data_IF_909184900951
#
_entry.id   IF_909184900951
#
_cell.length_a   1.000
_cell.length_b   1.000
_cell.length_c   1.000
_cell.angle_alpha   90.00
_cell.angle_beta   90.00
_cell.angle_gamma   90.00
#
_symmetry.space_group_name_H-M   'P 1'
#
loop_
_entity.id
_entity.type
_entity.pdbx_description
1 polymer ?
#
# COMPACT_ATOMS: atom_id res chain seq x y z
N UNK A 1 -29.22 -18.38 3.16
CA UNK A 1 -27.79 -19.28 2.72
C UNK A 1 -26.93 -17.96 2.18
N UNK A 2 -25.93 -16.95 2.61
CA UNK A 2 -25.35 -16.51 1.81
C UNK A 2 -25.02 -16.64 0.24
N UNK A 3 -25.00 -16.39 -0.73
CA UNK A 3 -24.76 -16.59 -1.42
C UNK A 3 -22.86 -16.67 -1.88
N UNK A 4 -22.11 -17.93 -1.96
CA UNK A 4 -20.75 -17.86 -2.17
C UNK A 4 -20.40 -17.06 -3.65
N UNK A 5 -21.06 -15.88 -4.09
CA UNK A 5 -20.86 -15.71 -5.34
C UNK A 5 -19.03 -15.06 -5.07
N UNK A 6 -18.37 -15.75 -5.28
CA UNK A 6 -16.66 -14.96 -5.51
C UNK A 6 -17.35 -13.61 -6.45
N UNK A 7 -16.18 -12.09 -6.19
CA UNK A 7 -16.17 -11.25 -6.57
C UNK A 7 -16.15 -11.74 -7.76
N UNK A 8 -17.28 -11.20 -8.84
CA UNK A 8 -17.38 -11.18 -10.36
C UNK A 8 -15.56 -9.82 -10.83
N UNK A 9 -14.50 -11.00 -11.10
CA UNK A 9 -13.14 -10.08 -11.73
C UNK A 9 -13.51 -8.86 -12.84
N UNK A 10 -13.42 -7.97 -12.58
CA UNK A 10 -13.57 -7.03 -13.54
C UNK A 10 -12.19 -6.50 -13.87
N UNK A 11 -12.13 -5.26 -15.35
CA UNK A 11 -10.93 -4.33 -15.81
C UNK A 11 -11.15 -3.45 -15.56
N UNK A 12 -10.44 -2.53 -15.69
CA UNK A 12 -10.21 -0.95 -15.92
C UNK A 12 -8.87 -0.78 -16.04
N UNK A 13 -9.25 0.68 -16.59
CA UNK A 13 -7.86 1.33 -17.38
C UNK A 13 -7.21 2.07 -16.25
N UNK A 14 -6.41 2.41 -15.75
CA UNK A 14 -5.35 3.44 -14.59
C UNK A 14 -5.00 4.24 -16.03
N UNK A 15 -4.91 5.77 -15.47
CA UNK A 15 -5.05 7.16 -15.87
C UNK A 15 -3.61 6.57 -17.05
N UNK A 16 -2.40 6.23 -16.55
CA UNK A 16 -1.58 6.14 -17.21
C UNK A 16 -1.48 5.29 -18.56
N UNK A 17 -2.76 4.19 -18.32
CA UNK A 17 -2.86 3.53 -19.90
C UNK A 17 -2.93 2.13 -19.08
N UNK A 18 -2.57 1.71 -18.32
CA UNK A 18 -2.55 0.82 -17.73
C UNK A 18 -3.66 -0.44 -17.54
N UNK A 19 -3.94 -1.36 -18.17
CA UNK A 19 -4.67 -2.22 -18.18
C UNK A 19 -4.80 -3.49 -17.17
N UNK A 20 -5.75 -3.02 -15.54
CA UNK A 20 -5.79 -3.87 -14.48
C UNK A 20 -6.98 -4.65 -14.43
N UNK A 21 -7.09 -5.79 -14.16
CA UNK A 21 -7.92 -6.54 -13.06
C UNK A 21 -7.89 -6.44 -11.68
N UNK A 22 -9.35 -6.07 -11.56
CA UNK A 22 -9.43 -5.57 -9.86
C UNK A 22 -11.20 -6.25 -9.67
N UNK A 23 -11.39 -6.38 -8.27
CA UNK A 23 -12.69 -7.48 -7.71
C UNK A 23 -13.78 -6.05 -8.02
N UNK A 24 -13.43 -5.22 -8.14
CA UNK A 24 -14.80 -4.10 -8.63
C UNK A 24 -14.22 -2.94 -9.22
N UNK A 25 -15.28 -2.32 -10.12
CA UNK A 25 -14.67 -0.93 -10.64
C UNK A 25 -15.23 -0.01 -9.69
N UNK A 26 -14.53 0.54 -9.10
CA UNK A 26 -15.25 1.65 -7.92
C UNK A 26 -13.77 3.03 -8.10
N UNK A 27 -14.20 3.36 -6.76
CA UNK A 27 -13.40 4.90 -6.97
C UNK A 27 -12.02 4.42 -5.93
N UNK A 28 -11.67 3.27 -5.19
CA UNK A 28 -10.89 3.25 -4.74
C UNK A 28 -9.13 2.83 -5.35
N UNK A 29 -9.53 1.79 -6.59
CA UNK A 29 -9.03 2.00 -7.45
C UNK A 29 -8.03 3.31 -7.87
N UNK A 30 -8.83 4.23 -8.02
CA UNK A 30 -8.31 5.84 -8.47
C UNK A 30 -7.47 6.30 -7.45
N UNK A 31 -7.90 5.93 -6.13
CA UNK A 31 -7.50 6.86 -4.51
C UNK A 31 -6.00 6.04 -4.56
N UNK A 32 -5.83 4.97 -4.96
CA UNK A 32 -4.96 4.16 -4.92
C UNK A 32 -3.97 4.45 -5.54
N UNK A 33 -3.93 5.06 -7.18
CA UNK A 33 -3.03 4.99 -7.92
C UNK A 33 -3.26 6.73 -8.16
N UNK A 34 -3.92 7.72 -6.71
CA UNK A 34 -3.33 8.46 -6.95
C UNK A 34 -2.00 9.10 -5.77
N UNK A 35 -2.31 8.20 -4.49
CA UNK A 35 -1.22 7.53 -3.47
C UNK A 35 -0.11 7.14 -4.16
N UNK A 36 0.07 6.24 -5.11
CA UNK A 36 1.10 6.11 -5.33
C UNK A 36 2.54 7.22 -6.10
N UNK A 37 1.54 8.31 -6.25
CA UNK A 37 2.81 9.43 -6.70
C UNK A 37 3.42 10.10 -5.48
N UNK A 38 2.36 10.10 -4.18
CA UNK A 38 2.94 10.82 -3.21
C UNK A 38 4.04 9.67 -2.63
N UNK A 39 4.18 8.74 -2.78
CA UNK A 39 5.64 7.45 -2.48
C UNK A 39 6.58 8.20 -3.24
N UNK A 40 6.61 8.93 -3.84
CA UNK A 40 7.72 9.55 -4.44
C UNK A 40 8.27 10.78 -4.27
N UNK A 41 8.36 11.40 -2.93
CA UNK A 41 8.47 12.63 -2.29
C UNK A 41 9.72 12.42 -1.65
N UNK A 42 10.48 13.63 -1.15
CA UNK A 42 11.34 13.88 -0.20
C UNK A 42 12.20 13.50 -0.90
N UNK A 43 12.39 13.12 -2.20
CA UNK A 43 13.74 12.36 -2.85
C UNK A 43 13.63 11.16 -3.26
N UNK A 44 12.95 10.75 -2.25
CA UNK A 44 12.59 8.84 -2.86
C UNK A 44 12.76 9.14 -4.94
N UNK A 45 13.56 8.32 -5.26
CA UNK A 45 13.32 7.67 -6.58
C UNK A 45 13.93 6.63 -7.25
N UNK A 46 13.38 5.54 -8.07
CA UNK A 46 13.63 4.55 -8.74
C UNK A 46 14.39 4.97 -10.14
N UNK A 47 15.28 4.48 -10.28
CA UNK A 47 15.95 4.69 -12.09
C UNK A 47 16.04 3.16 -11.96
N UNK A 48 16.44 2.70 -13.73
CA UNK A 48 16.68 2.00 -14.54
C UNK A 48 17.41 0.67 -13.69
N UNK A 49 17.31 -0.48 -13.55
CA UNK A 49 17.90 -1.28 -13.26
C UNK A 49 17.56 -1.61 -11.87
N UNK A 50 17.17 -0.80 -10.79
CA UNK A 50 16.90 -0.95 -9.53
C UNK A 50 16.44 -1.94 -8.93
N UNK A 51 16.45 -2.21 -7.73
CA UNK A 51 15.70 -3.38 -7.46
C UNK A 51 14.15 -2.57 -6.10
N UNK A 52 13.52 -3.29 -6.43
CA UNK A 52 12.65 -2.89 -5.52
C UNK A 52 11.61 -3.49 -4.77
N UNK A 53 11.13 -2.97 -3.73
CA UNK A 53 10.28 -4.27 -3.30
C UNK A 53 8.67 -3.54 -2.86
N UNK A 54 7.91 -4.21 -2.92
CA UNK A 54 5.94 -3.71 -3.36
C UNK A 54 5.99 -4.42 -2.03
N UNK A 55 5.90 -4.00 -0.74
CA UNK A 55 5.34 -4.67 0.68
C UNK A 55 3.93 -4.21 1.15
N UNK A 56 3.10 -5.45 0.34
CA UNK A 56 1.45 -5.17 0.75
C UNK A 56 1.38 -4.24 -0.60
N UNK A 57 1.72 -5.07 -1.79
CA UNK A 57 1.13 -4.68 -3.19
C UNK A 57 0.05 -4.64 -3.47
N UNK A 58 -1.16 -5.15 -2.56
CA UNK A 58 -2.49 -5.89 -3.04
C UNK A 58 -2.71 -6.22 -4.32
N UNK A 59 -3.56 -5.42 -5.53
CA UNK A 59 -3.76 -5.51 -6.80
C UNK A 59 -2.52 -5.30 -7.80
N UNK A 60 -1.41 -4.38 -7.12
CA UNK A 60 -0.12 -4.55 -7.84
C UNK A 60 -0.03 -2.59 -8.49
N UNK A 61 -0.74 -1.93 -8.23
CA UNK A 61 -0.74 -0.65 -8.71
C UNK A 61 0.84 -0.09 -8.65
N UNK A 62 1.11 0.06 -7.43
CA UNK A 62 2.60 0.58 -7.22
C UNK A 62 3.38 -0.46 -8.26
N UNK A 63 3.56 -1.10 -8.08
CA UNK A 63 4.60 -2.23 -8.87
C UNK A 63 4.14 -1.08 -10.62
N UNK A 64 2.91 -1.91 -11.17
CA UNK A 64 2.62 -1.55 -12.49
C UNK A 64 2.97 -0.41 -12.96
N UNK A 65 3.08 0.57 -12.14
CA UNK A 65 3.33 2.40 -12.24
C UNK A 65 5.06 2.15 -12.35
N UNK A 66 5.37 1.63 -11.10
CA UNK A 66 6.67 1.53 -10.78
C UNK A 66 7.64 1.16 -12.37
N UNK A 67 6.88 -0.13 -12.35
CA UNK A 67 7.48 -0.98 -13.99
C UNK A 67 7.24 -0.01 -15.20
N UNK A 68 6.17 0.62 -15.80
CA UNK A 68 5.75 1.59 -16.58
C UNK A 68 6.64 2.83 -16.57
N UNK A 69 7.16 3.69 -15.68
CA UNK A 69 7.36 4.60 -15.54
C UNK A 69 9.26 4.50 -15.75
N UNK A 70 9.71 3.36 -15.68
CA UNK A 70 11.03 3.06 -15.60
C UNK A 70 10.92 2.53 -17.05
N UNK A 71 10.40 2.26 -17.81
CA UNK A 71 10.46 1.85 -18.92
C UNK A 71 10.69 -0.02 -19.14
N UNK A 72 10.28 -0.47 -18.19
CA UNK A 72 9.96 -1.96 -18.11
C UNK A 72 11.50 -2.33 -17.53
N UNK A 73 12.51 -1.88 -17.50
CA UNK A 73 13.87 -1.79 -16.55
C UNK A 73 13.79 -1.72 -15.05
N UNK A 74 13.01 -2.10 -14.42
CA UNK A 74 13.44 -2.57 -12.76
C UNK A 74 12.56 -3.97 -12.45
N UNK A 75 13.74 -4.11 -11.37
CA UNK A 75 13.19 -5.82 -10.42
C UNK A 75 12.38 -5.36 -9.33
N UNK A 76 11.12 -5.93 -9.49
CA UNK A 76 10.30 -6.07 -8.96
C UNK A 76 9.64 -7.15 -7.90
N UNK A 77 9.84 -7.31 -6.51
CA UNK A 77 9.15 -8.22 -5.97
C UNK A 77 7.93 -7.29 -4.87
N UNK A 78 6.87 -7.71 -5.51
CA UNK A 78 5.65 -7.61 -4.98
C UNK A 78 5.14 -8.51 -3.64
N UNK A 79 4.41 -8.06 -2.75
CA UNK A 79 4.25 -9.14 -1.35
C UNK A 79 3.06 -8.49 -1.43
N UNK A 80 1.90 -9.79 -1.68
CA UNK A 80 0.65 -10.01 -1.14
C UNK A 80 -0.12 -11.75 -0.04
N UNK A 81 -0.34 -11.35 0.80
CA UNK A 81 -0.60 -12.65 1.51
C UNK A 81 -2.37 -13.27 1.04
N UNK A 82 -2.97 -12.45 0.90
CA UNK A 82 -4.51 -12.67 0.64
C UNK A 82 -4.50 -12.96 -0.94
N UNK A 83 -4.66 -14.21 -0.50
CA UNK A 83 -5.00 -15.88 -1.89
C UNK A 83 -5.97 -14.71 -3.23
N UNK A 84 -7.04 -14.66 -2.96
CA UNK A 84 -7.71 -13.64 -3.41
C UNK A 84 -7.23 -12.31 -4.17
N UNK A 85 -6.82 -11.38 -3.75
CA UNK A 85 -6.09 -10.26 -3.99
C UNK A 85 -4.79 -10.47 -4.79
N UNK A 86 -3.86 -11.61 -4.64
CA UNK A 86 -2.95 -12.39 -4.77
C UNK A 86 -2.72 -12.26 -6.78
N UNK A 87 -4.13 -13.39 -6.85
CA UNK A 87 -4.58 -13.65 -8.29
C UNK A 87 -5.02 -12.88 -8.92
N UNK A 88 -5.22 -11.62 -8.41
CA UNK A 88 -5.33 -10.67 -9.25
C UNK A 88 -3.72 -9.43 -9.57
N UNK A 89 -3.05 -9.74 -8.41
CA UNK A 89 -1.96 -9.17 -8.35
C UNK A 89 -0.99 -9.96 -9.31
N UNK A 90 -1.40 -11.09 -9.80
CA UNK A 90 -0.37 -12.06 -10.46
C UNK A 90 -1.21 -11.81 -12.26
N UNK A 91 -2.22 -11.64 -12.29
CA UNK A 91 -2.78 -11.87 -13.45
C UNK A 91 -2.57 -10.43 -13.65
N UNK A 92 -2.01 -9.46 -12.97
CA UNK A 92 -1.75 -7.98 -13.63
C UNK A 92 -0.20 -7.93 -13.89
N UNK A 93 0.29 -8.57 -12.91
CA UNK A 93 2.14 -8.53 -13.44
C UNK A 93 1.62 -9.60 -14.88
N UNK A 94 1.14 -10.82 -14.89
CA UNK A 94 1.80 -11.64 -16.26
C UNK A 94 1.44 -10.87 -16.96
N UNK A 95 0.25 -9.74 -17.31
CA UNK A 95 0.48 -8.87 -18.52
C UNK A 95 1.50 -7.92 -19.14
N UNK A 96 2.64 -7.52 -17.98
CA UNK A 96 3.94 -7.56 -18.31
C UNK A 96 4.71 -8.77 -18.71
N UNK A 97 4.82 -8.61 -20.10
CA UNK A 97 5.95 -9.27 -20.69
C UNK A 97 7.04 -9.36 -19.96
N UNK A 98 7.75 -9.23 -19.01
CA UNK A 98 9.19 -9.01 -17.61
C UNK A 98 8.99 -10.03 -17.14
N UNK A 99 9.79 -11.00 -16.46
CA UNK A 99 11.23 -11.29 -15.80
C UNK A 99 11.12 -11.06 -14.56
N UNK A 100 11.30 -9.70 -14.71
CA UNK A 100 11.82 -8.93 -13.58
C UNK A 100 10.74 -8.08 -12.92
N UNK A 101 9.84 -8.56 -12.52
CA UNK A 101 8.10 -8.62 -12.19
C UNK A 101 8.17 -9.88 -11.30
N UNK A 102 8.04 -10.49 -9.62
CA UNK A 102 7.43 -11.27 -9.40
C UNK A 102 6.63 -11.01 -8.28
N UNK A 103 5.52 -11.54 -8.38
CA UNK A 103 4.49 -11.71 -7.17
C UNK A 103 5.01 -12.69 -6.41
N UNK A 104 4.66 -12.23 -4.83
CA UNK A 104 5.12 -13.52 -3.94
C UNK A 104 3.96 -13.63 -3.02
N UNK A 105 3.60 -14.16 -2.90
CA UNK A 105 2.10 -14.75 -1.74
C UNK A 105 2.05 -15.44 -0.71
N UNK A 106 2.94 -13.86 0.03
CA UNK A 106 3.14 -13.26 1.62
C UNK A 106 2.87 -12.69 2.11
N UNK A 107 2.93 -12.11 3.05
CA UNK A 107 2.86 -11.11 3.95
C UNK A 107 4.11 -11.08 4.62
N UNK A 108 5.08 -9.95 5.08
CA UNK A 108 6.00 -9.75 5.91
C UNK A 108 5.90 -8.95 7.36
N UNK A 109 6.45 -9.57 8.22
CA UNK A 109 6.57 -9.09 9.78
C UNK A 109 7.72 -9.92 10.27
N UNK A 110 8.06 -9.57 11.52
CA UNK A 110 8.70 -9.47 12.40
C UNK A 110 9.39 -11.56 12.54
N UNK A 111 8.65 -12.09 12.13
CA UNK A 111 9.06 -13.99 11.93
C UNK A 111 8.11 -14.47 11.43
N UNK A 112 8.43 -15.79 10.70
CA UNK A 112 7.99 -16.24 9.78
C UNK A 112 6.30 -17.36 10.93
N UNK A 113 5.54 -16.92 10.51
CA UNK A 113 4.63 -18.04 10.88
C UNK A 113 3.38 -18.04 9.66
N UNK A 114 1.80 -18.50 9.76
CA UNK A 114 0.62 -18.61 9.65
C UNK A 114 -0.20 -17.71 10.61
N UNK A 115 -0.94 -16.98 9.97
CA UNK A 115 -1.62 -15.73 10.53
C UNK A 115 -3.22 -15.82 9.87
N UNK A 116 -3.92 -15.03 10.77
CA UNK A 116 -4.94 -15.19 10.39
C UNK A 116 -5.15 -13.36 9.93
N UNK A 117 -5.70 -13.33 8.79
CA UNK A 117 -6.12 -11.67 8.65
C UNK A 117 -7.87 -11.78 8.11
N UNK A 118 -7.71 -10.53 8.72
CA UNK A 118 -9.18 -9.86 7.70
C UNK A 118 -8.77 -9.90 6.66
N UNK A 119 -9.92 -9.91 5.87
CA UNK A 119 -9.97 -9.79 4.32
C UNK A 119 -11.60 -8.59 4.04
N UNK A 120 -11.03 -7.56 3.55
CA UNK A 120 -12.36 -6.97 3.22
C UNK A 120 -12.37 -7.03 2.03
N UNK A 121 -13.60 -7.45 1.43
CA UNK A 121 -13.43 -7.75 0.08
C UNK A 121 -14.02 -6.64 -1.19
N UNK A 122 -14.75 -5.70 -0.18
CA UNK A 122 -15.34 -4.37 -1.14
C UNK A 122 -14.36 -3.85 -1.01
N UNK A 123 -13.53 -3.62 -0.07
CA UNK A 123 -11.70 -2.25 -0.33
C UNK A 123 -10.88 -3.06 0.15
N UNK A 124 -10.09 -3.95 -0.63
CA UNK A 124 -9.55 -4.96 -0.71
C UNK A 124 -7.95 -4.17 0.48
N UNK A 125 -7.99 -2.85 0.04
CA UNK A 125 -6.58 -2.16 0.35
C UNK A 125 -6.01 -2.10 1.69
N UNK A 126 -7.82 -2.08 2.60
CA UNK A 126 -7.35 -2.21 4.23
C UNK A 126 -7.32 -3.60 5.09
N UNK A 127 -6.68 -4.59 4.01
CA UNK A 127 -7.12 -5.90 4.61
C UNK A 127 -5.52 -5.77 5.76
N UNK A 128 -5.95 -6.50 6.60
CA UNK A 128 -5.04 -6.32 7.94
C UNK A 128 -4.54 -7.49 8.98
N UNK A 129 -3.98 -8.02 9.61
CA UNK A 129 -3.48 -8.97 10.61
C UNK A 129 -4.67 -8.14 11.84
N UNK A 130 -4.72 -6.45 11.69
CA UNK A 130 -5.26 -5.89 13.09
C UNK A 130 -6.90 -5.69 12.46
N UNK A 131 -7.53 -6.45 11.90
CA UNK A 131 -9.10 -6.03 11.39
C UNK A 131 -9.95 -5.04 12.45
N UNK A 132 -9.98 -3.99 12.26
CA UNK A 132 -10.74 -3.06 13.35
C UNK A 132 -12.28 -2.63 12.84
N UNK A 133 -13.66 -3.32 13.59
CA UNK A 133 -15.03 -2.78 13.10
C UNK A 133 -15.75 -1.82 13.62
N UNK A 134 -14.81 -1.41 14.51
CA UNK A 134 -14.95 -0.75 15.36
C UNK A 134 -16.38 0.72 15.15
N UNK A 135 -16.56 1.56 15.66
CA UNK A 135 -17.55 2.13 15.25
C UNK A 135 -16.22 3.67 14.90
N UNK A 136 -15.52 3.71 15.95
CA UNK A 136 -14.35 4.78 15.98
C UNK A 136 -13.45 4.56 14.40
N UNK A 137 -13.27 3.30 14.25
CA UNK A 137 -12.62 3.14 13.13
C UNK A 137 -13.38 3.48 11.52
N UNK A 138 -14.57 2.82 11.95
CA UNK A 138 -15.83 3.32 10.34
C UNK A 138 -15.52 5.23 10.36
N UNK A 139 -15.98 5.79 11.71
CA UNK A 139 -16.21 7.24 11.69
C UNK A 139 -14.58 7.92 10.97
N UNK A 140 -13.45 7.02 11.83
CA UNK A 140 -12.14 8.12 10.80
C UNK A 140 -12.58 7.83 9.34
N UNK A 141 -12.50 6.49 8.99
CA UNK A 141 -12.61 6.24 7.18
C UNK A 141 -14.09 7.13 6.57
N UNK A 142 -15.05 7.54 7.37
CA UNK A 142 -15.85 8.35 6.84
C UNK A 142 -15.79 9.99 6.90
N UNK A 143 -14.79 10.13 8.12
CA UNK A 143 -13.87 11.70 7.82
C UNK A 143 -13.33 11.74 6.71
N UNK A 144 -11.73 11.10 6.67
CA UNK A 144 -10.86 10.63 5.76
C UNK A 144 -11.55 11.30 3.93
N UNK A 145 -13.06 10.10 3.53
CA UNK A 145 -13.40 10.07 3.09
C UNK A 145 -14.29 11.77 2.73
N UNK A 146 -14.92 12.19 3.18
CA UNK A 146 -15.60 13.28 3.19
C UNK A 146 -14.10 14.83 3.12
N UNK A 147 -13.34 14.36 3.70
CA UNK A 147 -12.01 15.21 3.49
C UNK A 147 -11.60 15.50 1.94
N UNK A 148 -11.39 14.16 1.74
CA UNK A 148 -10.74 14.05 -0.05
C UNK A 148 -12.16 14.41 -0.86
N UNK A 149 -13.15 14.24 -0.55
CA UNK A 149 -14.41 15.05 -1.61
C UNK A 149 -14.64 16.66 -1.33
N UNK A 150 -13.99 17.11 -0.28
CA UNK A 150 -13.90 18.68 -0.52
C UNK A 150 -12.78 18.89 -0.86
N UNK A 151 -11.48 18.07 -0.91
CA UNK A 151 -10.47 18.40 -1.54
C UNK A 151 -10.49 18.45 -2.83
N UNK A 152 -11.22 17.56 -3.41
CA UNK A 152 -11.65 17.31 -4.78
C UNK A 152 -12.60 18.33 -5.22
N UNK A 153 -13.62 18.80 -4.23
CA UNK A 153 -14.26 19.91 -4.91
C UNK A 153 -13.66 21.60 -5.00
N UNK A 154 -12.32 21.73 -4.04
CA UNK A 154 -11.59 22.90 -3.74
C UNK A 154 -10.74 22.90 -5.14
N UNK A 155 -10.28 21.53 -5.75
CA UNK A 155 -9.23 21.36 -7.04
C UNK A 155 -10.43 21.43 -8.31
N UNK A 156 -11.71 21.89 -8.19
CA UNK A 156 -12.41 21.37 -9.52
C UNK A 156 -11.96 20.73 -10.34
N UNK A 157 -11.79 19.84 -9.76
CA UNK A 157 -11.10 18.60 -10.86
C UNK A 157 -12.55 17.50 -11.28
N UNK A 158 -13.33 18.14 -12.38
CA UNK A 158 -14.43 17.33 -12.66
C UNK A 158 -14.53 16.34 -13.14
N UNK A 159 -13.09 15.74 -13.51
CA UNK A 159 -12.55 13.99 -14.24
C UNK A 159 -12.48 13.40 -13.02
N UNK A 160 -12.54 13.99 -11.90
CA UNK A 160 -11.89 13.21 -10.65
C UNK A 160 -13.27 11.95 -10.20
N UNK A 161 -13.48 10.67 -9.96
CA UNK A 161 -14.21 9.68 -9.73
C UNK A 161 -14.95 10.51 -8.51
N UNK A 162 -14.17 10.81 -8.04
CA UNK A 162 -15.32 11.72 -6.36
C UNK A 162 -16.02 12.90 -6.88
N UNK A 163 -15.57 13.07 -7.65
CA UNK A 163 -16.94 14.75 -8.34
C UNK A 163 -17.91 14.65 -8.36
N UNK A 164 -18.71 13.54 -8.63
CA UNK A 164 -20.16 13.36 -8.55
C UNK A 164 -20.38 13.31 -6.90
N UNK A 165 -19.83 13.23 -6.09
CA UNK A 165 -20.53 13.63 -4.89
C UNK A 165 -20.06 15.08 -3.68
N UNK A 166 -19.52 15.84 -5.26
CA UNK A 166 -19.58 17.25 -4.57
C UNK A 166 -20.64 17.96 -4.64
N UNK A 167 -21.29 17.35 -5.66
CA UNK A 167 -22.82 17.80 -6.23
C UNK A 167 -24.12 17.67 -4.91
N UNK A 168 -23.64 16.61 -4.33
CA UNK A 168 -24.75 15.77 -3.69
C UNK A 168 -24.91 16.58 -2.06
N UNK A 169 -26.20 16.95 -1.89
CA UNK A 169 -26.44 17.86 -0.19
C UNK A 169 -26.14 17.12 0.68
N UNK A 170 -24.79 17.62 1.56
CA UNK A 170 -24.49 16.96 2.66
C UNK A 170 -25.23 15.76 3.78
N UNK A 171 -26.93 16.02 3.75
CA UNK A 171 -27.25 15.02 3.86
C UNK A 171 -27.49 13.49 3.17
N UNK A 172 -27.90 13.81 2.10
CA UNK A 172 -27.04 12.51 1.55
C UNK A 172 -26.30 11.93 0.88
N UNK A 173 -24.94 12.78 1.52
CA UNK A 173 -23.90 12.58 1.17
C UNK A 173 -23.31 11.45 2.45
N UNK A 174 -23.47 12.02 3.25
CA UNK A 174 -23.91 11.57 4.82
C UNK A 174 -24.10 9.58 4.80
N UNK A 175 -25.66 9.50 4.47
CA UNK A 175 -26.02 8.44 4.26
C UNK A 175 -25.69 7.97 3.30
N UNK A 176 -25.12 7.91 2.15
CA UNK A 176 -24.52 7.62 0.84
C UNK A 176 -23.37 6.93 0.98
N UNK A 177 -22.42 7.55 2.36
CA UNK A 177 -20.91 7.57 2.75
C UNK A 177 -21.22 6.03 4.27
N UNK A 178 -22.26 6.24 4.54
CA UNK A 178 -22.63 5.18 5.59
C UNK A 178 -22.74 4.18 5.32
N UNK A 179 -23.65 3.81 4.29
CA UNK A 179 -23.93 2.52 3.32
C UNK A 179 -23.27 2.22 3.16
N UNK A 180 -22.34 3.19 2.32
CA UNK A 180 -20.77 2.82 1.77
C UNK A 180 -20.05 1.97 2.35
N UNK A 181 -19.68 2.42 3.78
CA UNK A 181 -18.86 2.23 4.97
C UNK A 181 -19.27 0.49 5.63
N UNK A 182 -20.89 0.86 5.81
CA UNK A 182 -21.19 -0.63 6.31
C UNK A 182 -20.87 -1.32 5.13
N UNK A 183 -20.95 -1.45 3.97
CA UNK A 183 -20.47 -2.49 2.90
C UNK A 183 -18.89 -2.59 3.15
N UNK A 184 -18.05 -1.86 2.82
CA UNK A 184 -16.42 -1.92 2.88
C UNK A 184 -16.06 -2.55 4.31
N UNK A 185 -16.71 -2.19 4.89
CA UNK A 185 -16.41 -3.31 6.26
C UNK A 185 -16.80 -5.10 6.47
N UNK A 186 -17.50 -5.50 5.82
CA UNK A 186 -17.81 -6.72 5.46
C UNK A 186 -16.15 -7.78 5.41
N UNK A 187 -15.99 -8.05 6.91
CA UNK A 187 -14.63 -9.04 7.24
C UNK A 187 -14.94 -10.43 6.48
N UNK A 188 -14.13 -11.33 5.89
CA UNK A 188 -13.90 -12.12 5.84
C UNK A 188 -12.56 -12.81 6.53
N UNK A 189 -12.19 -13.83 7.37
CA UNK A 189 -11.16 -14.54 7.84
C UNK A 189 -10.38 -15.24 6.90
N UNK A 190 -9.26 -14.91 6.75
CA UNK A 190 -8.83 -15.67 5.19
C UNK A 190 -6.69 -15.88 6.30
N UNK A 191 -6.70 -17.25 5.80
CA UNK A 191 -5.35 -17.83 6.63
C UNK A 191 -4.40 -17.68 5.58
N UNK A 192 -2.80 -16.77 6.22
CA UNK A 192 -2.00 -16.03 5.14
C UNK A 192 -0.60 -16.71 5.91
N UNK A 193 0.24 -16.61 5.00
CA UNK A 193 1.77 -17.43 5.30
C UNK A 193 2.84 -15.98 5.23
N UNK A 194 3.40 -15.73 6.39
CA UNK A 194 4.21 -14.53 6.53
C UNK A 194 5.81 -15.16 6.95
N UNK A 195 6.78 -14.55 6.07
CA UNK A 195 8.09 -14.22 6.29
C UNK A 195 8.49 -12.95 6.72
N UNK A 196 9.73 -12.87 7.26
CA UNK A 196 10.28 -11.74 7.38
C UNK A 196 10.94 -11.57 6.10
N UNK A 197 11.45 -9.98 6.63
CA UNK A 197 12.01 -9.39 4.92
C UNK A 197 13.64 -10.16 4.96
N UNK A 198 14.34 -10.59 6.12
CA UNK A 198 15.58 -10.95 5.76
C UNK A 198 15.49 -12.58 4.97
N UNK A 199 14.50 -13.12 5.52
CA UNK A 199 14.34 -14.58 4.94
C UNK A 199 13.73 -14.48 3.12
N UNK A 200 13.21 -13.48 2.96
CA UNK A 200 13.01 -12.74 1.30
C UNK A 200 14.09 -12.96 0.51
N UNK A 201 15.39 -11.85 1.46
CA UNK A 201 16.66 -11.08 0.79
C UNK A 201 17.15 -12.57 0.61
N UNK A 202 17.37 -13.59 1.49
CA UNK A 202 18.25 -14.93 1.54
C UNK A 202 17.29 -15.95 0.41
N UNK A 203 16.01 -16.41 0.22
CA UNK A 203 15.64 -17.02 -0.78
C UNK A 203 15.83 -16.56 -1.86
N UNK A 204 15.70 -15.34 -2.24
CA UNK A 204 15.84 -14.67 -3.82
C UNK A 204 17.35 -14.23 -3.79
N UNK A 205 18.51 -14.52 -3.13
CA UNK A 205 19.42 -13.90 -3.16
C UNK A 205 19.50 -12.49 -3.58
N UNK A 206 18.65 -11.45 -3.18
CA UNK A 206 18.45 -9.94 -3.13
C UNK A 206 20.33 -9.37 -3.16
N UNK A 207 20.58 -8.75 -3.73
CA UNK A 207 22.18 -8.61 -3.32
C UNK A 207 21.89 -6.87 -2.84
N UNK A 208 20.89 -6.16 -3.06
CA UNK A 208 20.29 -4.90 -2.40
C UNK A 208 19.16 -4.11 -2.81
N UNK A 209 18.36 -3.66 -2.06
CA UNK A 209 17.38 -2.97 -1.99
C UNK A 209 17.22 -1.43 -2.78
N UNK A 210 17.05 -1.20 -3.70
CA UNK A 210 17.16 0.56 -3.84
C UNK A 210 15.85 1.27 -3.28
N UNK A 211 14.53 0.39 -3.06
CA UNK A 211 13.69 1.04 -2.70
C UNK A 211 12.74 0.26 -2.12
N UNK A 212 12.59 0.15 -0.79
CA UNK A 212 11.95 -0.51 0.06
C UNK A 212 10.18 0.28 0.37
N UNK A 213 9.19 -0.06 -0.62
CA UNK A 213 7.84 0.52 -0.10
C UNK A 213 7.31 -0.46 0.78
N UNK A 214 6.53 -0.03 1.98
CA UNK A 214 6.04 -0.79 3.11
C UNK A 214 4.74 -0.01 3.27
N UNK A 215 3.37 -0.88 2.78
CA UNK A 215 2.40 -0.20 3.07
C UNK A 215 1.50 -1.69 3.26
N UNK A 216 1.22 -1.67 4.52
CA UNK A 216 0.56 -3.23 5.51
C UNK A 216 -0.17 -3.09 6.17
N UNK A 217 -0.99 -2.12 6.67
CA UNK A 217 -2.23 -1.17 7.15
C UNK A 217 -1.84 -2.03 8.76
N UNK A 218 -0.97 -1.35 9.56
CA UNK A 218 -0.90 -1.45 10.39
C UNK A 218 0.07 -2.71 11.46
N UNK A 219 0.81 -3.19 10.56
CA UNK A 219 2.07 -4.08 10.42
C UNK A 219 3.63 -3.40 10.07
N UNK A 220 3.63 -2.06 10.11
CA UNK A 220 4.68 -1.55 9.49
C UNK A 220 5.79 -1.95 9.98
N UNK A 221 5.82 -1.55 11.55
CA UNK A 221 7.04 -1.61 12.57
C UNK A 221 7.21 -3.07 12.36
N UNK A 222 6.71 -4.15 12.38
CA UNK A 222 6.71 -5.44 12.65
C UNK A 222 7.77 -6.18 10.98
N UNK A 223 7.30 -5.39 9.85
CA UNK A 223 8.18 -5.49 8.84
C UNK A 223 9.68 -5.36 8.78
N UNK A 224 9.77 -3.79 9.65
CA UNK A 224 11.29 -3.42 9.71
C UNK A 224 11.76 -4.27 11.12
N UNK A 225 11.11 -4.98 12.01
CA UNK A 225 11.75 -5.88 13.21
C UNK A 225 12.23 -7.35 12.50
N UNK A 226 11.60 -7.11 11.16
CA UNK A 226 11.80 -8.78 10.57
C UNK A 226 13.38 -8.78 9.85
N UNK A 227 13.86 -7.15 9.82
CA UNK A 227 15.03 -6.96 9.11
C UNK A 227 16.35 -7.50 10.10
N UNK A 228 17.14 -8.68 9.43
CA UNK A 228 18.13 -8.85 10.27
C UNK A 228 19.77 -7.82 10.48
N UNK A 229 20.31 -7.91 11.20
CA UNK A 229 21.62 -6.54 11.79
C UNK A 229 22.00 -5.95 10.17
N UNK A 230 22.68 -7.12 9.66
CA UNK A 230 23.45 -7.44 8.34
C UNK A 230 22.88 -7.08 6.92
N UNK A 231 21.45 -7.02 7.06
CA UNK A 231 20.46 -6.83 5.77
C UNK A 231 20.18 -5.27 5.67
N UNK A 232 20.26 -4.22 6.87
CA UNK A 232 19.81 -3.42 6.46
C UNK A 232 20.67 -2.57 5.87
N UNK A 233 22.06 -2.99 5.45
CA UNK A 233 22.96 -2.31 4.70
C UNK A 233 22.79 -2.20 3.09
N UNK A 234 21.80 -3.52 2.83
CA UNK A 234 21.30 -3.50 1.28
C UNK A 234 20.17 -2.78 1.30
N UNK A 235 19.40 -2.07 2.01
CA UNK A 235 18.28 -0.74 2.00
C UNK A 235 18.78 0.12 1.81
N UNK A 236 18.58 0.82 0.83
CA UNK A 236 19.00 2.28 0.42
C UNK A 236 17.85 3.20 0.66
N UNK A 237 16.66 3.35 0.36
CA UNK A 237 15.73 3.87 0.93
C UNK A 237 14.66 3.49 1.08
N UNK A 238 13.53 3.75 2.02
CA UNK A 238 12.52 2.97 2.16
C UNK A 238 11.48 4.42 2.66
N UNK A 239 9.88 4.10 1.98
CA UNK A 239 8.79 4.70 2.19
C UNK A 239 7.59 4.30 2.66
N UNK A 240 7.20 4.08 3.62
CA UNK A 240 6.25 3.47 4.79
C UNK A 240 4.89 4.73 4.93
N UNK A 241 3.64 3.80 4.83
CA UNK A 241 2.78 4.34 4.91
C UNK A 241 2.31 3.59 6.69
N UNK A 242 2.23 4.53 7.28
CA UNK A 242 2.62 4.18 8.96
C UNK A 242 1.48 4.75 9.66
N UNK A 243 0.31 3.80 10.56
CA UNK A 243 -0.21 3.59 11.49
C UNK A 243 0.13 4.11 12.68
N UNK A 244 0.22 5.22 13.66
CA UNK A 244 0.97 5.73 14.58
C UNK A 244 0.42 5.83 15.88
N UNK A 245 0.27 4.82 15.71
CA UNK A 245 -0.12 3.75 16.95
C UNK A 245 0.58 3.12 18.29
N UNK A 246 0.72 4.11 19.59
CA UNK A 246 1.18 4.04 20.32
C UNK A 246 2.84 5.05 20.25
N UNK A 247 2.56 5.72 19.76
CA UNK A 247 4.34 6.24 19.03
C UNK A 247 4.87 6.22 18.31
N UNK A 248 4.58 4.94 17.67
CA UNK A 248 5.13 4.31 16.08
C UNK A 248 6.31 4.82 15.68
N UNK A 249 5.47 6.24 14.94
CA UNK A 249 6.06 7.08 13.97
C UNK A 249 8.03 7.18 14.67
N UNK A 250 7.82 7.75 16.03
CA UNK A 250 9.02 8.27 16.60
C UNK A 250 9.88 6.96 17.01
N UNK A 251 9.19 5.73 17.10
CA UNK A 251 9.88 4.12 17.36
C UNK A 251 10.54 4.07 16.14
N UNK A 252 9.79 4.09 14.64
CA UNK A 252 10.56 3.67 13.56
C UNK A 252 11.36 5.02 13.47
N UNK A 253 11.20 6.20 13.29
CA UNK A 253 12.50 7.26 13.34
C UNK A 253 13.56 6.87 14.24
N UNK A 254 13.57 6.39 15.09
CA UNK A 254 14.71 6.30 16.16
C UNK A 254 15.60 4.32 15.23
N UNK A 255 14.10 3.37 15.20
CA UNK A 255 14.94 2.70 14.46
C UNK A 255 15.59 2.95 13.19
N UNK A 256 15.35 3.49 11.92
CA UNK A 256 15.69 3.74 10.84
C UNK A 256 16.76 5.01 11.08
N UNK A 257 17.39 4.98 11.85
CA UNK A 257 18.21 6.97 12.28
C UNK A 257 19.81 5.63 12.77
N UNK A 258 18.74 4.67 13.47
CA UNK A 258 20.16 3.62 14.31
C UNK A 258 20.28 2.91 13.27
N UNK A 259 19.69 2.58 12.30
CA UNK A 259 20.50 1.69 11.10
C UNK A 259 21.28 3.03 10.09
N UNK A 260 20.98 3.87 10.11
CA UNK A 260 21.98 4.96 8.89
C UNK A 260 21.40 5.42 7.96
N UNK A 261 19.90 5.66 8.14
CA UNK A 261 18.70 6.52 7.20
C UNK A 261 19.10 7.94 7.92
N UNK A 262 19.51 8.97 7.36
CA UNK A 262 20.56 10.03 7.91
C UNK A 262 18.96 11.59 7.59
N UNK A 263 18.40 10.79 6.70
CA UNK A 263 17.21 11.89 6.29
C UNK A 263 15.97 10.85 6.56
N UNK A 264 15.36 11.28 7.44
CA UNK A 264 13.92 11.07 7.62
C UNK A 264 12.66 12.13 7.70
N UNK A 265 11.59 12.13 6.72
CA UNK A 265 11.00 12.77 6.49
C UNK A 265 9.73 12.06 6.94
N UNK A 266 8.56 13.12 7.96
CA UNK A 266 7.38 12.17 8.08
C UNK A 266 5.86 13.69 7.45
N UNK A 267 5.21 12.99 6.81
CA UNK A 267 4.30 13.96 5.93
C UNK A 267 2.75 13.59 6.04
N UNK A 268 1.84 14.02 6.99
CA UNK A 268 0.44 13.59 6.55
C UNK A 268 -0.68 14.38 5.82
N UNK A 269 -0.98 13.79 4.60
CA UNK A 269 -1.84 14.31 3.70
C UNK A 269 -2.90 15.38 4.23
N UNK A 270 -3.32 15.85 3.23
CA UNK A 270 -4.54 16.94 3.89
C UNK A 270 -5.96 16.40 3.92
N UNK A 271 -6.05 15.19 3.22
CA UNK A 271 -7.41 14.56 3.50
C UNK A 271 -7.50 13.54 4.59
N UNK A 272 -6.30 13.18 5.16
CA UNK A 272 -5.83 12.20 6.31
C UNK A 272 -5.51 12.86 8.25
N UNK A 273 -6.32 14.19 7.85
CA UNK A 273 -5.69 15.39 8.92
C UNK A 273 -6.53 14.96 10.00
N UNK A 274 -5.89 14.34 11.16
CA UNK A 274 -6.77 13.92 12.01
C UNK A 274 -7.15 12.23 12.32
N UNK A 275 -6.68 11.63 11.23
CA UNK A 275 -6.16 10.42 11.27
C UNK A 275 -4.60 9.72 11.62
N UNK A 276 -4.80 8.73 12.47
CA UNK A 276 -3.31 7.91 13.05
C UNK A 276 -2.23 7.85 12.10
N UNK A 277 -2.80 8.07 10.31
CA UNK A 277 -2.33 7.63 9.30
C UNK A 277 -1.29 8.80 8.79
N UNK A 278 0.39 8.34 8.33
CA UNK A 278 0.77 9.37 7.77
C UNK A 278 2.02 8.79 6.92
N UNK A 279 2.69 9.35 5.84
CA UNK A 279 3.38 8.69 5.25
C UNK A 279 4.86 9.06 6.09
N UNK A 280 6.47 8.36 5.58
CA UNK A 280 7.28 8.57 6.53
C UNK A 280 8.29 7.99 5.34
N UNK A 281 9.51 8.81 4.49
CA UNK A 281 10.14 8.73 3.61
C UNK A 281 12.11 8.76 4.62
N UNK A 282 12.51 7.95 4.61
CA UNK A 282 14.12 7.69 4.72
C UNK A 282 15.20 7.22 3.51
N UNK A 283 15.92 8.12 3.90
CA UNK A 283 16.80 8.10 2.62
C UNK A 283 18.47 7.94 3.40
N UNK A 284 19.24 7.02 2.92
CA UNK A 284 20.69 6.97 3.37
C UNK A 284 21.32 7.83 2.76
N UNK A 285 22.23 8.61 3.29
CA UNK A 285 23.43 9.57 2.97
C UNK A 285 23.90 8.73 1.49
N UNK A 286 23.66 9.86 0.38
CA UNK A 286 25.00 9.43 -0.81
C UNK A 286 26.53 9.14 -0.08
N UNK A 287 27.05 8.01 0.06
CA UNK A 287 28.41 7.65 0.15
C UNK A 287 29.13 8.18 -1.04
N UNK A 288 29.50 9.82 -0.84
CA UNK A 288 30.05 10.57 -1.97
C UNK A 288 31.94 8.91 -2.22
N UNK A 289 31.98 8.36 -3.48
CA UNK A 289 32.50 7.63 -3.87
C UNK A 289 33.46 8.61 -4.11
N UNK A 290 34.49 8.89 -3.27
CA UNK A 290 35.51 9.71 -4.14
C UNK A 290 36.79 8.61 -4.63
#
# INVERSE_FOLDING_TARGET
MPSNSQPEISTTVLPNGIEIYCFQKNEEIFLIYEQVQEYFRHGIKINKGDIVFDVGANIGIFSLYTWKENEGDVNIYAFEPIAKTFELLEGNIKRLTSEKVKAIPCGLSNYARTEKFGFYPNTSSISTVYPDGSKEEKDKFKKAALQKINEVHGSKNIFHPLYKYTVIPHFMLSFILNRKIQKAFVVEQVTCQIKTLSEIIHDYKVPHINLLKIDVEKSELDVLLGIKPQDWTKIKQIVLEVHDLENRVETIKTLLASHGFDKVVVEQEPYLKGTDICNMYALRAEINKK
#
